data_IF_146971806002
#
_entry.id   IF_146971806002
#
_cell.length_a   1.000
_cell.length_b   1.000
_cell.length_c   1.000
_cell.angle_alpha   90.00
_cell.angle_beta   90.00
_cell.angle_gamma   90.00
#
_symmetry.space_group_name_H-M   'P 1'
#
loop_
_entity.id
_entity.type
_entity.pdbx_description
1 polymer ?
#
# COMPACT_ATOMS: atom_id res chain seq x y z
N UNK A 1 -23.48 21.59 5.15
CA UNK A 1 -23.47 23.03 4.48
C UNK A 1 -22.44 24.28 4.73
N UNK A 2 -21.59 24.36 4.60
CA UNK A 2 -20.64 25.65 5.36
C UNK A 2 -20.97 26.91 5.26
N UNK A 3 -21.85 28.06 6.37
CA UNK A 3 -22.16 29.01 6.28
C UNK A 3 -21.56 30.39 6.49
N UNK A 4 -20.26 30.19 6.76
CA UNK A 4 -19.56 31.76 6.98
C UNK A 4 -18.46 31.61 5.34
N UNK A 5 -19.26 32.99 4.89
CA UNK A 5 -18.38 32.89 3.28
C UNK A 5 -16.70 33.47 3.13
N UNK A 6 -16.19 33.90 4.51
CA UNK A 6 -14.75 33.54 4.33
C UNK A 6 -13.93 32.16 4.60
N UNK A 7 -14.56 31.37 5.51
CA UNK A 7 -13.98 30.22 5.41
C UNK A 7 -14.35 28.94 3.60
N UNK A 8 -15.65 29.40 3.10
CA UNK A 8 -15.71 28.67 2.11
C UNK A 8 -15.17 29.45 1.06
N UNK A 9 -14.35 30.71 1.01
CA UNK A 9 -13.37 31.13 0.17
C UNK A 9 -12.19 31.07 0.31
N UNK A 10 -11.41 30.52 1.31
CA UNK A 10 -10.59 29.88 1.77
C UNK A 10 -10.49 28.34 1.35
N UNK A 11 -11.30 27.77 1.50
CA UNK A 11 -11.56 26.10 1.00
C UNK A 11 -11.41 26.52 -0.77
N UNK A 12 -12.26 27.00 -1.14
CA UNK A 12 -12.08 27.36 -2.60
C UNK A 12 -10.95 27.13 -3.26
N UNK A 13 -10.32 28.59 -2.31
CA UNK A 13 -8.78 29.01 -2.53
C UNK A 13 -8.16 27.68 -2.72
N UNK A 14 -8.23 26.89 -1.53
CA UNK A 14 -7.19 25.74 -0.90
C UNK A 14 -7.58 24.64 -2.30
N UNK A 15 -8.54 24.67 -2.36
CA UNK A 15 -8.79 23.36 -3.64
C UNK A 15 -8.27 23.92 -5.02
N UNK A 16 -8.43 25.19 -5.61
CA UNK A 16 -8.06 25.79 -6.69
C UNK A 16 -5.87 25.85 -6.39
N UNK A 17 -5.96 25.73 -5.85
CA UNK A 17 -4.22 25.66 -5.16
C UNK A 17 -3.76 23.57 -5.21
N UNK A 18 -4.63 23.14 -5.67
CA UNK A 18 -4.75 21.47 -5.39
C UNK A 18 -4.43 20.79 -4.22
N UNK A 19 -5.17 21.36 -3.16
CA UNK A 19 -5.32 20.70 -1.79
C UNK A 19 -6.83 19.90 -1.59
N UNK A 20 -7.55 18.88 -0.75
CA UNK A 20 -8.32 19.11 -0.88
C UNK A 20 -8.69 18.49 1.05
N UNK A 21 -9.69 18.39 1.50
CA UNK A 21 -9.68 17.88 3.05
C UNK A 21 -9.73 16.74 2.80
N UNK A 22 -9.05 16.23 4.57
CA UNK A 22 -9.09 15.08 4.65
C UNK A 22 -9.40 15.18 6.38
N UNK A 23 -10.40 14.18 6.83
CA UNK A 23 -10.71 14.34 8.39
C UNK A 23 -10.29 13.08 9.17
N UNK A 24 -9.45 13.07 10.34
CA UNK A 24 -10.18 12.06 11.18
C UNK A 24 -9.97 12.77 12.64
N UNK A 25 -10.26 12.19 13.72
CA UNK A 25 -10.60 11.86 15.04
C UNK A 25 -11.07 13.36 15.39
N UNK A 26 -12.25 13.50 14.12
CA UNK A 26 -13.16 15.26 14.65
C UNK A 26 -12.31 16.32 13.43
N UNK A 27 -10.77 16.14 13.71
CA UNK A 27 -10.31 17.64 12.33
C UNK A 27 -10.27 17.17 11.39
N UNK A 28 -10.25 18.99 10.46
CA UNK A 28 -10.22 18.64 9.18
C UNK A 28 -8.76 19.11 8.87
N UNK A 29 -7.99 18.55 8.21
CA UNK A 29 -6.73 19.04 8.06
C UNK A 29 -6.51 19.12 6.32
N UNK A 30 -6.00 20.04 5.54
CA UNK A 30 -5.62 20.00 3.98
C UNK A 30 -4.59 18.87 3.66
N UNK A 31 -4.41 17.53 2.52
CA UNK A 31 -3.65 17.06 1.93
C UNK A 31 -3.38 17.75 0.38
N UNK A 32 -2.49 16.89 0.10
CA UNK A 32 -2.31 17.34 -1.43
C UNK A 32 -3.55 16.23 -2.36
N UNK A 33 -3.93 17.22 -3.58
CA UNK A 33 -5.07 16.33 -4.19
C UNK A 33 -3.92 16.11 -5.45
N UNK A 34 -3.55 14.48 -5.43
CA UNK A 34 -2.43 13.91 -6.53
C UNK A 34 -3.28 13.77 -7.63
N UNK A 35 -4.75 13.53 -7.62
CA UNK A 35 -5.87 13.57 -9.09
C UNK A 35 -5.68 14.86 -9.59
N UNK A 36 -5.45 16.21 -9.35
CA UNK A 36 -5.49 17.17 -10.09
C UNK A 36 -4.11 17.30 -10.98
N UNK A 37 -3.36 16.54 -10.07
CA UNK A 37 -1.92 16.66 -11.25
C UNK A 37 -1.61 15.43 -12.40
N UNK A 38 -2.85 14.89 -12.66
CA UNK A 38 -3.19 14.12 -13.82
C UNK A 38 -3.06 14.83 -15.09
N UNK A 39 -3.58 16.09 -15.27
CA UNK A 39 -3.33 16.30 -16.07
C UNK A 39 -1.87 17.32 -17.13
N UNK A 40 -1.36 17.02 -16.03
CA UNK A 40 0.56 17.40 -16.18
C UNK A 40 0.89 16.31 -16.37
N UNK A 41 0.76 14.51 -16.63
CA UNK A 41 0.86 13.47 -17.43
C UNK A 41 1.46 13.66 -18.61
N UNK A 42 0.90 14.37 -19.54
CA UNK A 42 1.18 14.26 -20.96
C UNK A 42 2.27 15.64 -21.22
N UNK A 43 3.18 16.00 -19.91
CA UNK A 43 4.29 16.66 -19.91
C UNK A 43 5.20 16.48 -19.10
N UNK A 44 5.53 15.33 -18.62
CA UNK A 44 7.04 14.89 -17.37
C UNK A 44 6.46 13.57 -18.16
N UNK A 45 8.11 13.42 -17.23
CA UNK A 45 8.67 12.14 -17.96
C UNK A 45 7.66 11.00 -16.99
N UNK A 46 7.94 9.91 -18.09
CA UNK A 46 7.12 8.59 -17.04
C UNK A 46 7.19 7.94 -15.63
N UNK A 47 8.21 7.82 -15.33
CA UNK A 47 8.15 8.17 -13.69
C UNK A 47 7.68 9.44 -12.59
N UNK A 48 7.62 10.35 -13.05
CA UNK A 48 6.82 10.99 -12.91
C UNK A 48 5.55 10.76 -13.23
N UNK A 49 4.85 10.50 -13.98
CA UNK A 49 3.63 9.91 -14.57
C UNK A 49 3.03 8.87 -13.53
N UNK A 50 4.10 7.44 -13.31
CA UNK A 50 3.86 6.58 -12.02
C UNK A 50 3.71 7.27 -10.93
N UNK A 51 4.36 7.84 -10.66
CA UNK A 51 4.69 8.80 -9.33
C UNK A 51 3.35 9.39 -8.81
N UNK A 52 2.51 9.93 -10.15
CA UNK A 52 1.14 10.88 -9.42
C UNK A 52 0.30 9.70 -9.42
N UNK A 53 0.68 9.03 -10.21
CA UNK A 53 -0.92 7.99 -10.33
C UNK A 53 -0.65 6.86 -8.49
N UNK A 54 0.53 6.91 -8.04
CA UNK A 54 0.59 6.07 -6.79
C UNK A 54 -0.23 6.82 -5.97
N UNK A 55 0.28 7.94 -5.73
CA UNK A 55 0.42 8.96 -5.11
C UNK A 55 -1.08 9.62 -4.82
N UNK A 56 -2.29 9.72 -6.44
CA UNK A 56 -3.19 10.31 -6.67
C UNK A 56 -4.04 8.66 -5.51
N UNK A 57 -3.64 7.92 -5.85
CA UNK A 57 -4.56 6.47 -5.06
C UNK A 57 -4.87 6.56 -4.10
N UNK A 58 -3.24 7.01 -3.63
CA UNK A 58 -3.58 7.14 -1.85
C UNK A 58 -4.02 8.27 -1.13
N UNK A 59 -4.01 9.03 -2.21
CA UNK A 59 -4.49 11.00 -1.50
C UNK A 59 -6.08 10.41 -1.72
N UNK A 60 -6.44 9.84 -2.61
CA UNK A 60 -7.84 9.62 -2.96
C UNK A 60 -8.95 8.43 -1.91
N UNK A 61 -7.92 7.88 -1.73
CA UNK A 61 -8.21 6.75 -0.27
C UNK A 61 -7.22 6.60 0.49
N UNK A 62 -6.93 6.83 1.64
CA UNK A 62 -6.20 6.00 2.56
C UNK A 62 -6.02 4.64 2.70
N UNK A 63 -4.72 3.89 2.46
CA UNK A 63 -4.65 2.57 3.23
C UNK A 63 -5.24 2.16 4.32
N UNK A 64 -5.36 3.54 5.48
CA UNK A 64 -5.73 2.62 7.06
C UNK A 64 -6.45 4.28 7.29
N UNK A 65 -7.00 3.69 8.49
CA UNK A 65 -7.81 4.37 9.19
C UNK A 65 -7.68 4.01 10.67
N UNK A 66 -7.69 4.92 12.01
CA UNK A 66 -7.53 4.11 13.20
C UNK A 66 -6.78 2.76 13.13
N UNK A 67 -5.78 2.65 12.39
CA UNK A 67 -5.17 1.20 12.85
C UNK A 67 -5.55 0.41 11.65
N UNK A 68 -7.16 0.32 11.47
CA UNK A 68 -7.88 -0.57 10.28
C UNK A 68 -7.18 -0.36 8.72
N UNK A 69 -7.39 -1.25 7.92
CA UNK A 69 -7.23 -1.17 6.37
C UNK A 69 -8.50 -0.80 5.86
N UNK A 70 -9.11 0.42 5.38
CA UNK A 70 -9.94 1.13 4.81
C UNK A 70 -10.33 0.81 3.35
N UNK A 71 -9.52 -0.27 2.89
CA UNK A 71 -9.12 -0.52 1.46
C UNK A 71 -9.27 -2.34 1.50
N UNK A 72 -9.69 -2.93 0.02
CA UNK A 72 -9.31 -4.51 0.27
C UNK A 72 -8.34 -5.47 0.54
N UNK A 73 -7.46 -6.33 0.62
CA UNK A 73 -6.78 -7.20 0.36
C UNK A 73 -6.20 -6.94 -1.28
N UNK A 74 -7.13 -7.33 -2.27
CA UNK A 74 -6.75 -6.38 -3.08
C UNK A 74 -6.16 -5.58 -4.10
N UNK A 75 -6.79 -4.46 -3.16
CA UNK A 75 -6.40 -3.22 -3.41
C UNK A 75 -4.91 -2.86 -2.97
N UNK A 76 -4.70 -3.32 -1.77
CA UNK A 76 -3.45 -3.09 -0.59
C UNK A 76 -2.48 -3.80 -2.18
N UNK A 77 -2.66 -4.74 -2.25
CA UNK A 77 -1.51 -5.98 -2.96
C UNK A 77 -1.46 -5.23 -3.94
N UNK A 78 -2.42 -4.96 -4.89
CA UNK A 78 -2.10 -3.80 -6.12
C UNK A 78 -0.96 -2.84 -6.01
N UNK A 79 -1.58 -2.02 -4.71
CA UNK A 79 -0.73 -0.80 -4.70
C UNK A 79 0.58 -0.98 -4.17
N UNK A 80 0.53 -1.86 -3.64
CA UNK A 80 2.10 -2.31 -3.01
C UNK A 80 3.10 -2.94 -4.37
N UNK A 81 2.57 -3.64 -5.07
CA UNK A 81 3.37 -3.98 -6.32
C UNK A 81 3.80 -2.78 -7.23
N UNK A 82 2.70 -2.16 -7.66
CA UNK A 82 2.70 -0.64 -8.43
C UNK A 82 3.90 0.52 -7.54
N UNK A 83 4.04 0.14 -6.08
CA UNK A 83 5.60 1.04 -5.48
C UNK A 83 6.22 -0.04 -6.00
N UNK A 84 6.47 -1.39 -6.21
CA UNK A 84 7.54 -2.16 -6.43
C UNK A 84 8.05 -2.29 -7.54
N UNK A 85 7.32 -2.09 -8.96
CA UNK A 85 7.18 -1.94 -9.79
C UNK A 85 7.85 -0.25 -10.18
N UNK A 86 7.64 0.70 -9.49
CA UNK A 86 8.01 1.98 -9.37
C UNK A 86 9.98 1.88 -9.35
N UNK A 87 10.03 1.03 -8.38
CA UNK A 87 11.56 0.99 -7.94
C UNK A 87 12.32 0.13 -9.02
N UNK A 88 11.65 -1.03 -9.87
CA UNK A 88 11.97 -1.72 -10.35
C UNK A 88 12.23 -0.61 -11.48
N UNK A 89 11.40 -0.32 -12.51
CA UNK A 89 11.79 0.51 -13.85
C UNK A 89 12.21 2.00 -13.66
N UNK A 90 12.22 2.53 -12.14
CA UNK A 90 12.98 3.78 -12.22
C UNK A 90 13.57 3.85 -10.59
N UNK A 91 14.71 3.14 -10.61
CA UNK A 91 15.33 2.91 -10.19
C UNK A 91 16.34 4.69 -9.42
N UNK A 92 16.48 4.93 -10.83
CA UNK A 92 17.47 6.85 -10.26
C UNK A 92 16.46 7.68 -10.88
N UNK A 93 15.25 7.45 -10.36
CA UNK A 93 14.19 8.77 -10.26
C UNK A 93 14.19 9.67 -8.83
N UNK A 94 14.36 10.87 -9.07
CA UNK A 94 14.41 11.64 -7.70
C UNK A 94 12.89 11.32 -6.83
N UNK A 95 12.09 10.63 -7.26
CA UNK A 95 11.10 10.16 -6.69
C UNK A 95 11.18 8.52 -6.03
N UNK A 96 12.39 7.80 -6.15
CA UNK A 96 12.56 6.81 -6.21
C UNK A 96 12.45 6.29 -4.44
N UNK A 97 13.11 7.14 -3.45
CA UNK A 97 13.24 7.51 -1.76
C UNK A 97 12.05 7.49 -1.36
N UNK A 98 11.01 8.36 -2.02
CA UNK A 98 10.10 8.55 -1.11
C UNK A 98 8.77 7.37 -1.65
N UNK A 99 9.17 6.74 -3.10
CA UNK A 99 8.30 5.50 -3.30
C UNK A 99 8.73 4.40 -2.19
N UNK A 100 10.00 4.31 -2.01
CA UNK A 100 10.62 2.71 -0.89
C UNK A 100 10.53 3.86 0.50
N UNK A 101 10.05 4.47 1.03
CA UNK A 101 9.53 5.39 2.36
C UNK A 101 8.29 5.24 2.46
N UNK A 102 7.08 4.90 1.55
CA UNK A 102 5.98 4.62 1.17
C UNK A 102 5.49 3.29 1.37
N UNK A 103 6.33 2.21 0.91
CA UNK A 103 6.43 1.18 0.54
C UNK A 103 6.67 -0.02 2.01
N UNK A 104 4.89 -0.03 2.24
CA UNK A 104 5.16 -0.46 4.25
C UNK A 104 4.76 -2.05 3.59
N UNK A 105 6.02 -2.98 3.17
CA UNK A 105 6.08 -4.67 3.17
C UNK A 105 5.47 -5.32 4.45
N UNK A 106 5.82 -4.74 5.29
CA UNK A 106 4.52 -5.17 6.76
C UNK A 106 3.73 -5.48 6.73
N UNK A 107 2.64 -4.44 6.23
CA UNK A 107 1.37 -4.41 5.90
C UNK A 107 1.05 -5.44 4.88
N UNK A 108 1.56 -6.09 4.01
CA UNK A 108 1.36 -6.94 2.78
C UNK A 108 1.33 -8.55 3.74
N UNK A 109 2.24 -8.55 4.24
CA UNK A 109 2.23 -10.17 5.69
C UNK A 109 2.01 -10.28 6.52
N UNK A 110 1.89 -8.66 7.40
CA UNK A 110 1.55 -9.49 8.37
C UNK A 110 -0.48 -8.42 9.14
N UNK A 111 -0.20 -7.39 8.13
CA UNK A 111 -1.35 -6.66 8.28
C UNK A 111 -1.33 -5.42 8.92
N UNK A 112 -2.15 -4.87 9.29
CA UNK A 112 -2.40 -3.48 10.46
C UNK A 112 -2.57 -4.20 11.78
N UNK A 113 -2.51 -3.92 12.83
CA UNK A 113 -3.13 -3.85 14.17
C UNK A 113 -4.81 -4.05 14.41
N UNK A 114 -5.74 -3.31 13.81
CA UNK A 114 -6.90 -3.92 13.68
C UNK A 114 -7.41 -4.84 12.40
N UNK A 115 -6.39 -4.55 11.37
CA UNK A 115 -6.77 -5.61 9.97
C UNK A 115 -5.39 -6.99 9.96
N UNK A 116 -5.00 -7.25 10.98
CA UNK A 116 -3.96 -8.18 10.57
C UNK A 116 -4.14 -9.23 9.66
N UNK A 117 -3.19 -10.21 9.10
CA UNK A 117 -3.16 -11.60 8.20
C UNK A 117 -3.05 -12.22 8.59
N UNK A 118 -2.93 -12.54 10.15
CA UNK A 118 -3.11 -13.76 10.72
C UNK A 118 -3.87 -13.46 12.26
N UNK A 119 -4.57 -14.72 12.95
CA UNK A 119 -5.66 -14.91 13.75
C UNK A 119 -4.57 -14.16 15.08
N UNK A 120 -5.49 -13.09 15.66
CA UNK A 120 -4.59 -12.62 17.02
C UNK A 120 -4.74 -13.58 18.31
N UNK A 121 -3.96 -14.14 18.61
CA UNK A 121 -3.76 -14.61 19.80
C UNK A 121 -2.39 -14.95 20.26
N UNK A 122 -2.19 -15.40 21.86
CA UNK A 122 -1.40 -15.41 22.42
C UNK A 122 0.02 -15.98 22.31
N UNK A 123 1.09 -16.00 22.59
CA UNK A 123 2.30 -16.48 22.00
C UNK A 123 2.75 -17.72 22.63
N UNK A 124 1.44 -18.36 23.16
CA UNK A 124 0.95 -19.98 23.40
C UNK A 124 0.25 -20.91 22.24
N UNK A 125 -0.44 -19.61 20.92
CA UNK A 125 -1.70 -20.08 20.25
C UNK A 125 -0.57 -20.52 18.62
N UNK A 126 -0.84 -21.55 18.22
CA UNK A 126 -0.54 -21.33 16.34
C UNK A 126 -1.13 -20.26 16.01
N UNK A 127 -0.94 -19.34 15.22
CA UNK A 127 -1.12 -18.16 14.11
C UNK A 127 -1.57 -18.59 13.10
N UNK A 128 -3.17 -18.64 12.53
CA UNK A 128 -3.06 -18.57 11.15
C UNK A 128 -3.56 -17.82 9.92
N UNK A 129 -3.06 -17.85 8.83
CA UNK A 129 -3.78 -17.13 7.63
C UNK A 129 -5.25 -17.01 7.57
N UNK A 130 -5.78 -15.52 7.79
CA UNK A 130 -7.15 -15.54 7.23
C UNK A 130 -7.17 -15.88 5.94
N UNK A 131 -8.06 -16.63 5.60
CA UNK A 131 -8.92 -17.52 4.25
C UNK A 131 -8.74 -16.20 3.46
N UNK A 132 -9.39 -15.10 3.60
CA UNK A 132 -9.29 -14.16 2.30
C UNK A 132 -8.66 -13.00 2.07
N UNK A 133 -7.35 -13.78 3.52
CA UNK A 133 -5.59 -12.61 2.94
C UNK A 133 -5.08 -13.75 1.87
N UNK A 134 -5.51 -15.14 2.31
CA UNK A 134 -4.93 -16.18 1.53
C UNK A 134 -5.44 -16.22 0.06
N UNK A 135 -6.60 -16.03 -0.45
CA UNK A 135 -7.38 -15.89 -1.44
C UNK A 135 -6.69 -14.79 -2.24
N UNK A 136 -6.49 -13.64 -1.39
CA UNK A 136 -6.20 -12.29 -2.31
C UNK A 136 -5.02 -12.33 -3.11
N UNK A 137 -3.41 -13.26 -2.13
CA UNK A 137 -2.58 -13.38 -2.46
C UNK A 137 -2.40 -15.08 -3.30
N UNK A 138 -3.49 -15.93 -3.75
CA UNK A 138 -3.84 -16.52 -4.34
C UNK A 138 -4.02 -15.89 -5.58
N UNK A 139 -5.13 -15.05 -6.18
CA UNK A 139 -5.20 -14.79 -7.03
C UNK A 139 -4.15 -13.50 -7.66
N UNK A 140 -3.58 -12.78 -6.65
CA UNK A 140 -2.31 -11.73 -7.23
C UNK A 140 -1.58 -12.28 -7.85
N UNK A 141 -0.60 -14.13 -7.08
CA UNK A 141 -0.22 -14.63 -7.93
C UNK A 141 -0.51 -15.24 -9.33
N UNK A 142 -1.92 -15.40 -9.69
CA UNK A 142 -2.68 -16.18 -10.80
C UNK A 142 -2.78 -15.17 -11.73
N UNK A 143 -3.15 -13.69 -11.06
CA UNK A 143 -2.64 -12.74 -12.28
C UNK A 143 -1.67 -12.37 -12.73
N UNK A 144 -0.66 -12.79 -12.70
CA UNK A 144 0.78 -12.49 -12.75
C UNK A 144 0.99 -12.68 -14.09
N UNK A 145 1.41 -11.09 -14.71
CA UNK A 145 1.41 -10.88 -15.87
C UNK A 145 3.04 -11.64 -16.38
N UNK A 146 3.04 -11.88 -17.60
CA UNK A 146 4.20 -12.72 -17.93
C UNK A 146 5.82 -11.88 -18.15
N UNK A 147 7.03 -12.48 -17.66
CA UNK A 147 7.84 -12.00 -17.38
C UNK A 147 7.84 -10.62 -16.76
N UNK A 148 6.73 -9.97 -15.43
CA UNK A 148 6.63 -9.45 -14.54
C UNK A 148 7.73 -9.99 -13.20
N UNK A 149 8.87 -8.69 -12.93
CA UNK A 149 9.98 -8.71 -11.86
C UNK A 149 9.74 -8.55 -10.66
N UNK A 150 9.17 -9.52 -9.73
CA UNK A 150 8.62 -9.02 -8.82
C UNK A 150 8.84 -9.90 -7.55
N UNK A 151 9.86 -9.23 -6.43
CA UNK A 151 9.97 -10.07 -5.37
C UNK A 151 9.48 -10.22 -4.27
N UNK A 152 8.37 -9.53 -4.10
CA UNK A 152 7.26 -9.27 -3.09
C UNK A 152 6.05 -10.82 -3.81
N UNK A 153 5.85 -10.28 -5.45
CA UNK A 153 4.76 -12.04 -5.76
C UNK A 153 6.33 -13.35 -5.60
N UNK A 154 7.38 -12.97 -5.65
CA UNK A 154 7.88 -14.42 -5.50
C UNK A 154 7.28 -14.59 -4.69
N UNK A 155 8.09 -13.96 -3.42
CA UNK A 155 7.60 -13.93 -1.80
C UNK A 155 6.06 -14.52 -1.33
N UNK A 156 5.28 -14.23 -1.95
CA UNK A 156 4.21 -14.50 -1.70
C UNK A 156 3.69 -15.99 -2.19
N UNK A 157 4.27 -16.36 -3.40
CA UNK A 157 4.25 -17.47 -4.08
C UNK A 157 5.18 -18.78 -3.00
N UNK A 158 6.01 -18.57 -2.39
CA UNK A 158 6.54 -19.42 -1.48
C UNK A 158 6.08 -19.49 -0.09
N UNK A 159 5.58 -18.31 0.09
CA UNK A 159 4.72 -18.43 1.29
C UNK A 159 3.51 -19.15 1.41
N UNK A 160 2.79 -18.87 0.36
CA UNK A 160 1.18 -20.02 -0.42
C UNK A 160 2.39 -21.03 -0.21
N UNK A 161 3.28 -21.51 -0.66
CA UNK A 161 3.60 -23.30 -0.70
C UNK A 161 4.14 -23.71 0.43
N UNK A 162 4.53 -22.79 1.44
CA UNK A 162 4.57 -23.16 3.22
C UNK A 162 3.39 -23.34 3.65
N UNK A 163 2.56 -22.64 3.12
CA UNK A 163 1.29 -22.32 3.81
C UNK A 163 0.56 -23.54 3.79
N UNK A 164 0.34 -23.96 2.72
CA UNK A 164 -0.11 -25.90 2.26
C UNK A 164 0.28 -26.70 2.71
N UNK A 165 1.78 -26.48 2.74
CA UNK A 165 2.20 -27.49 3.76
C UNK A 165 2.12 -27.53 5.49
N UNK A 166 1.88 -26.25 5.78
CA UNK A 166 2.38 -26.10 7.44
C UNK A 166 0.75 -25.51 7.91
N UNK A 167 -0.74 -26.50 7.26
CA UNK A 167 -2.08 -25.95 7.54
C UNK A 167 -1.98 -24.86 8.20
N UNK A 168 -1.68 -23.75 7.12
CA UNK A 168 -2.20 -22.17 7.13
C UNK A 168 -1.49 -21.53 7.97
N UNK A 169 -0.45 -22.08 8.88
CA UNK A 169 0.01 -21.77 10.27
C UNK A 169 1.29 -20.53 9.79
N UNK A 170 1.37 -19.69 10.29
CA UNK A 170 2.61 -18.64 10.45
C UNK A 170 4.21 -19.12 11.14
N UNK A 171 4.83 -19.90 10.41
CA UNK A 171 6.04 -20.78 11.06
C UNK A 171 6.79 -19.79 10.80
N UNK A 172 7.80 -20.47 11.57
CA UNK A 172 9.51 -19.69 11.97
C UNK A 172 9.99 -18.98 10.38
N UNK A 173 9.92 -20.29 9.79
CA UNK A 173 10.30 -19.86 8.09
C UNK A 173 10.05 -18.92 7.74
N UNK A 174 8.04 -18.80 7.57
CA UNK A 174 7.44 -17.79 7.16
C UNK A 174 7.90 -16.42 7.57
N UNK A 175 8.05 -16.64 8.81
CA UNK A 175 8.61 -15.46 9.61
C UNK A 175 10.08 -14.49 8.75
N UNK A 176 10.85 -15.47 8.95
CA UNK A 176 12.23 -15.13 8.44
C UNK A 176 12.53 -14.87 7.13
N UNK A 177 11.18 -15.37 6.23
CA UNK A 177 11.13 -15.31 4.99
C UNK A 177 10.33 -13.50 4.70
N UNK A 178 9.66 -13.24 5.60
CA UNK A 178 9.14 -11.89 5.24
C UNK A 178 10.39 -10.99 5.78
N UNK A 179 11.03 -11.57 7.39
CA UNK A 179 11.69 -10.29 7.36
C UNK A 179 13.07 -10.18 6.52
N UNK A 180 13.35 -11.26 5.50
CA UNK A 180 14.48 -10.92 4.72
C UNK A 180 13.66 -9.89 3.77
N UNK A 181 12.78 -10.13 2.83
CA UNK A 181 11.56 -9.23 2.16
C UNK A 181 11.96 -8.04 2.62
N UNK A 182 11.21 -7.80 3.89
CA UNK A 182 11.12 -6.27 4.60
C UNK A 182 12.62 -5.09 4.67
N UNK A 183 13.96 -6.08 5.04
CA UNK A 183 14.98 -5.65 4.81
C UNK A 183 15.31 -5.16 3.53
N UNK A 184 14.88 -6.18 2.22
CA UNK A 184 15.67 -5.39 0.99
C UNK A 184 15.14 -3.86 0.84
N UNK A 185 13.43 -3.47 1.07
CA UNK A 185 12.76 -2.26 1.47
C UNK A 185 12.97 -1.05 2.59
N UNK A 186 13.63 -1.68 3.54
CA UNK A 186 13.87 -0.78 4.69
C UNK A 186 14.99 0.45 4.27
N UNK A 187 14.67 1.63 4.77
CA UNK A 187 15.35 3.02 4.48
C UNK A 187 16.92 2.31 5.41
N UNK A 188 18.17 2.87 4.11
CA UNK A 188 19.77 3.21 4.92
C UNK A 188 19.89 4.20 5.83
#
# INVERSE_FOLDING_TARGET
MIKDPMVRKLLQEASDLGFKLETSEGLYYPIINYEMYKKFQPYVKPDIVAYIDIMAAESNQSTTSDAAFIISWDELIRRTLEKEAFLNNFPSSNRASAVKNSLYVGYLFYGSDNSPTYDWYTEEEIRTIDPEVKKAYQKAVANREPNTKSVLLDTVEKILHLLDENNDELTPEIKEIIEDVENLFAND
#
